data_IF_260324278690
#
_entry.id   IF_260324278690
#
_cell.length_a   1.000
_cell.length_b   1.000
_cell.length_c   1.000
_cell.angle_alpha   90.00
_cell.angle_beta   90.00
_cell.angle_gamma   90.00
#
_symmetry.space_group_name_H-M   'P 1'
#
loop_
_entity.id
_entity.type
_entity.pdbx_description
1 polymer ?
#
# COMPACT_ATOMS: atom_id res chain seq x y z
N UNK A 1 37.39 1.61 -3.21
CA UNK A 1 37.13 0.42 -2.20
C UNK A 1 35.37 0.52 -2.53
N UNK A 2 35.41 0.87 -3.71
CA UNK A 2 33.49 0.85 -4.22
C UNK A 2 32.64 -0.24 -4.85
N UNK A 3 33.39 -0.58 -5.49
CA UNK A 3 32.65 -2.02 -6.31
C UNK A 3 32.50 -3.28 -5.49
N UNK A 4 32.94 -3.07 -4.17
CA UNK A 4 32.50 -4.65 -3.28
C UNK A 4 30.91 -4.06 -2.45
N UNK A 5 30.50 -2.59 -2.43
CA UNK A 5 29.34 -2.07 -1.70
C UNK A 5 28.71 -2.50 -3.02
N UNK A 6 28.69 -2.16 -4.03
CA UNK A 6 27.39 -1.85 -4.90
C UNK A 6 27.46 -3.54 -5.76
N UNK A 7 27.85 -4.52 -5.26
CA UNK A 7 27.72 -5.81 -5.85
C UNK A 7 26.93 -5.92 -4.74
N UNK A 8 26.85 -5.88 -3.32
CA UNK A 8 26.05 -6.16 -2.43
C UNK A 8 24.83 -5.02 -1.96
N UNK A 9 24.61 -4.20 -2.56
CA UNK A 9 23.45 -3.88 -2.59
C UNK A 9 22.49 -4.02 -3.71
N UNK A 10 23.46 -4.50 -5.26
CA UNK A 10 22.33 -5.18 -6.16
C UNK A 10 22.31 -6.49 -5.73
N UNK A 11 22.98 -7.87 -5.41
CA UNK A 11 22.49 -8.46 -4.33
C UNK A 11 21.69 -8.57 -3.70
N UNK A 12 21.30 -7.97 -2.63
CA UNK A 12 20.27 -7.34 -1.52
C UNK A 12 19.21 -7.19 -2.14
N UNK A 13 19.34 -6.08 -3.37
CA UNK A 13 17.72 -5.72 -3.65
C UNK A 13 17.40 -6.87 -5.35
N UNK A 14 18.19 -8.00 -5.50
CA UNK A 14 17.67 -8.94 -6.32
C UNK A 14 16.89 -10.00 -5.47
N UNK A 15 17.88 -10.16 -4.43
CA UNK A 15 16.96 -11.44 -3.50
C UNK A 15 15.62 -10.65 -3.72
N UNK A 16 15.39 -9.64 -3.07
CA UNK A 16 14.15 -8.90 -2.17
C UNK A 16 12.91 -8.90 -3.41
N UNK A 17 13.71 -8.73 -4.43
CA UNK A 17 12.71 -8.47 -5.71
C UNK A 17 11.89 -10.07 -6.11
N UNK A 18 12.94 -11.07 -6.71
CA UNK A 18 12.56 -12.65 -6.28
C UNK A 18 11.67 -13.32 -5.09
N UNK A 19 12.15 -12.96 -4.41
CA UNK A 19 11.56 -13.14 -2.96
C UNK A 19 9.97 -12.40 -3.48
N UNK A 20 9.87 -11.08 -3.54
CA UNK A 20 8.11 -10.91 -3.46
C UNK A 20 7.49 -11.52 -4.45
N UNK A 21 8.21 -11.72 -5.83
CA UNK A 21 7.83 -12.31 -6.21
C UNK A 21 6.82 -14.21 -5.97
N UNK A 22 8.11 -14.79 -5.44
CA UNK A 22 8.12 -16.02 -5.01
C UNK A 22 6.92 -15.91 -4.00
N UNK A 23 7.25 -15.35 -2.45
CA UNK A 23 6.20 -15.17 -1.73
C UNK A 23 4.78 -14.79 -2.18
N UNK A 24 4.26 -13.81 -3.43
CA UNK A 24 3.02 -13.54 -3.52
C UNK A 24 2.52 -15.00 -3.98
N UNK A 25 3.51 -15.43 -5.26
CA UNK A 25 2.77 -16.56 -5.80
C UNK A 25 2.72 -18.10 -4.71
N UNK A 26 3.61 -18.22 -4.24
CA UNK A 26 3.61 -19.55 -3.11
C UNK A 26 3.15 -19.86 -1.90
N UNK A 27 3.57 -18.18 -1.67
CA UNK A 27 2.96 -17.74 0.43
C UNK A 27 4.70 -18.19 1.10
N UNK A 28 4.97 -17.46 2.34
CA UNK A 28 5.92 -17.74 2.80
C UNK A 28 6.47 -19.76 3.03
N UNK A 29 5.66 -20.49 3.32
CA UNK A 29 5.44 -21.38 3.96
C UNK A 29 6.02 -22.23 2.78
N UNK A 30 5.31 -22.43 1.68
CA UNK A 30 5.65 -22.73 0.34
C UNK A 30 7.47 -22.47 0.04
N UNK A 31 8.12 -21.14 0.16
CA UNK A 31 9.52 -20.60 -0.09
C UNK A 31 10.29 -21.47 0.26
N UNK A 32 11.32 -21.43 -0.08
CA UNK A 32 12.73 -22.16 0.24
C UNK A 32 13.76 -20.89 0.18
N UNK A 33 14.78 -20.58 1.14
CA UNK A 33 15.99 -19.39 0.74
C UNK A 33 16.67 -20.49 -0.22
N UNK A 34 17.04 -21.47 -0.81
CA UNK A 34 17.71 -21.94 -1.88
C UNK A 34 17.32 -21.74 -3.01
N UNK A 35 15.50 -21.82 -3.60
CA UNK A 35 14.49 -21.07 -4.49
C UNK A 35 15.12 -19.69 -4.35
N UNK A 36 14.83 -19.25 -4.12
CA UNK A 36 15.22 -17.26 -3.78
C UNK A 36 16.95 -17.09 -4.04
N UNK A 37 17.60 -17.82 -3.42
CA UNK A 37 19.02 -17.72 -3.67
C UNK A 37 19.26 -18.05 -5.15
N UNK A 38 18.76 -19.48 -5.96
CA UNK A 38 18.69 -19.50 -7.36
C UNK A 38 18.35 -19.00 -8.29
N UNK A 39 16.89 -18.35 -8.03
CA UNK A 39 16.16 -17.53 -8.97
C UNK A 39 16.87 -16.12 -8.60
N UNK A 40 16.94 -15.26 -7.81
CA UNK A 40 17.97 -13.83 -7.84
C UNK A 40 19.46 -14.02 -8.20
N UNK A 41 20.31 -15.05 -8.99
CA UNK A 41 21.20 -15.57 -9.12
C UNK A 41 22.39 -15.22 -7.90
N UNK A 42 22.56 -14.91 -6.50
CA UNK A 42 22.91 -15.32 -5.15
C UNK A 42 23.49 -16.11 -4.31
N UNK A 43 24.39 -16.12 -3.72
CA UNK A 43 24.94 -16.89 -2.65
C UNK A 43 23.60 -17.12 -1.79
N UNK A 44 23.06 -18.47 -1.80
CA UNK A 44 22.07 -18.37 -0.35
C UNK A 44 22.55 -17.86 1.20
N UNK A 45 23.87 -18.17 1.40
CA UNK A 45 24.76 -17.02 2.58
C UNK A 45 24.52 -15.77 2.87
N UNK A 46 24.04 -15.34 1.51
CA UNK A 46 23.50 -13.67 1.64
C UNK A 46 22.13 -13.66 2.38
N UNK A 47 21.27 -14.68 2.06
CA UNK A 47 19.77 -14.56 2.72
C UNK A 47 20.06 -14.15 4.13
N UNK A 48 20.81 -15.50 5.06
CA UNK A 48 21.21 -15.52 6.16
C UNK A 48 21.60 -14.46 6.80
N UNK A 49 22.26 -13.71 5.76
CA UNK A 49 23.78 -12.80 6.20
C UNK A 49 22.80 -11.40 6.29
N UNK A 50 21.52 -11.10 5.49
CA UNK A 50 21.04 -10.06 5.30
C UNK A 50 19.84 -10.01 5.65
N UNK A 51 19.66 -10.80 6.09
CA UNK A 51 17.85 -10.76 6.54
C UNK A 51 17.26 -11.82 7.45
N UNK A 52 18.45 -12.60 8.50
CA UNK A 52 18.62 -13.69 8.95
C UNK A 52 17.47 -14.61 8.78
N UNK A 53 17.24 -15.02 7.84
CA UNK A 53 16.79 -16.07 6.78
C UNK A 53 15.42 -16.08 6.49
N UNK A 54 14.57 -17.01 6.09
CA UNK A 54 13.21 -16.84 5.24
C UNK A 54 12.33 -15.70 5.82
N UNK A 55 12.51 -15.56 6.92
CA UNK A 55 11.27 -14.77 7.99
C UNK A 55 11.41 -13.14 8.06
N UNK A 56 12.75 -13.07 8.33
CA UNK A 56 13.41 -11.65 8.09
C UNK A 56 13.29 -11.15 6.67
N UNK A 57 13.50 -12.27 5.74
CA UNK A 57 13.59 -11.77 3.93
C UNK A 57 11.78 -11.24 4.02
N UNK A 58 10.80 -12.31 4.50
CA UNK A 58 9.64 -11.67 4.23
C UNK A 58 9.63 -10.40 5.22
N UNK A 59 9.84 -9.81 6.32
CA UNK A 59 9.56 -8.84 7.09
C UNK A 59 10.06 -7.84 6.33
N UNK A 60 11.26 -7.92 5.73
CA UNK A 60 12.27 -6.90 4.98
C UNK A 60 11.33 -6.68 3.84
N UNK A 61 10.86 -7.47 2.43
CA UNK A 61 9.55 -7.23 1.49
C UNK A 61 8.74 -6.40 1.92
N UNK A 62 8.09 -6.82 3.29
CA UNK A 62 6.90 -5.86 3.71
C UNK A 62 7.43 -4.16 4.35
N UNK A 63 8.50 -4.27 4.96
CA UNK A 63 9.28 -2.98 5.03
C UNK A 63 9.43 -2.32 4.28
N UNK A 64 10.16 -2.80 3.37
CA UNK A 64 10.45 -2.01 2.27
C UNK A 64 9.21 -0.99 1.20
N UNK A 65 8.17 -2.22 1.03
CA UNK A 65 7.02 -1.21 0.45
C UNK A 65 6.21 -0.44 1.39
N UNK A 66 6.18 -0.80 2.57
CA UNK A 66 5.89 0.13 3.93
C UNK A 66 6.45 1.82 3.27
N UNK A 67 7.45 1.56 3.37
CA UNK A 67 9.06 2.84 3.25
C UNK A 67 8.11 3.17 1.55
N UNK A 68 8.56 2.41 0.93
CA UNK A 68 7.92 2.96 -0.53
C UNK A 68 6.56 3.51 -0.34
N UNK A 69 5.91 3.62 0.18
CA UNK A 69 4.32 3.53 0.40
C UNK A 69 4.40 5.36 1.24
N UNK A 70 5.19 5.11 2.39
CA UNK A 70 5.62 6.59 2.96
C UNK A 70 6.39 7.53 2.50
N UNK A 71 7.42 7.32 1.78
CA UNK A 71 8.18 8.10 0.83
C UNK A 71 7.01 9.05 -0.32
N UNK A 72 6.45 7.97 -1.21
CA UNK A 72 4.97 8.50 -1.76
C UNK A 72 3.95 9.55 -1.32
N UNK A 73 3.54 9.12 -0.32
CA UNK A 73 3.32 9.85 0.66
C UNK A 73 3.27 10.85 1.15
N UNK A 74 4.50 11.65 1.36
CA UNK A 74 5.14 12.19 2.79
C UNK A 74 4.62 13.79 2.59
N UNK A 75 4.03 13.85 0.86
CA UNK A 75 3.54 15.67 0.66
C UNK A 75 2.48 15.21 1.13
N UNK A 76 1.25 14.42 1.04
CA UNK A 76 0.03 14.07 1.27
C UNK A 76 -0.46 14.69 2.94
N UNK A 77 -1.24 15.38 2.54
CA UNK A 77 -1.80 16.14 3.85
C UNK A 77 -0.56 17.28 4.62
N UNK A 78 0.40 17.36 4.19
CA UNK A 78 1.61 18.15 4.75
C UNK A 78 1.22 19.64 4.73
N UNK A 79 0.21 20.32 3.59
CA UNK A 79 0.69 21.76 2.93
C UNK A 79 -1.48 21.81 3.49
N UNK A 80 -1.90 21.01 3.85
CA UNK A 80 -3.16 21.01 4.41
C UNK A 80 -2.69 20.96 6.29
N UNK A 81 -2.20 20.83 6.54
CA UNK A 81 -2.02 20.79 7.97
C UNK A 81 -0.91 22.02 8.39
N UNK A 82 -0.76 22.75 7.43
CA UNK A 82 0.16 23.99 7.37
C UNK A 82 -0.35 25.34 7.29
N UNK A 83 -1.27 25.24 6.50
CA UNK A 83 -2.00 26.37 5.95
C UNK A 83 -3.58 26.13 6.58
N UNK A 84 -4.98 27.18 5.50
CA UNK A 84 -5.79 27.12 6.34
C UNK A 84 -6.27 26.24 5.47
N UNK A 85 -6.79 25.27 6.15
CA UNK A 85 -7.69 23.81 5.32
C UNK A 85 -9.31 24.37 4.36
N UNK A 86 -9.06 24.40 3.38
CA UNK A 86 -10.57 24.42 2.74
C UNK A 86 -11.06 23.42 2.03
N UNK A 87 -12.43 23.70 1.55
CA UNK A 87 -13.20 22.28 1.23
C UNK A 87 -12.70 21.98 0.22
N UNK A 88 -11.63 22.45 -0.64
CA UNK A 88 -10.70 22.34 -2.27
C UNK A 88 -9.74 22.02 -2.19
N UNK A 89 -8.75 22.16 -0.64
CA UNK A 89 -8.10 22.24 -0.40
C UNK A 89 -8.31 20.46 0.21
N UNK A 90 -9.17 19.93 1.50
CA UNK A 90 -9.41 18.76 1.71
C UNK A 90 -10.15 17.65 0.43
N UNK A 91 -10.33 18.18 -0.66
CA UNK A 91 -11.17 17.93 -1.44
C UNK A 91 -9.82 17.21 -2.53
N UNK A 92 -8.90 17.91 -2.36
CA UNK A 92 -7.57 17.24 -3.56
C UNK A 92 -6.99 16.59 -2.69
N UNK A 93 -6.68 16.95 -1.61
CA UNK A 93 -5.73 15.81 -0.53
C UNK A 93 -6.53 14.23 -0.75
N UNK A 94 -7.80 14.74 -0.43
CA UNK A 94 -8.40 13.22 -0.60
C UNK A 94 -7.82 12.39 -2.04
N UNK A 95 -8.78 13.10 -3.47
CA UNK A 95 -8.01 12.89 -4.48
C UNK A 95 -6.43 12.19 -4.34
N UNK A 96 -5.44 13.04 -3.74
CA UNK A 96 -4.41 12.34 -4.12
C UNK A 96 -4.35 10.97 -3.07
N UNK A 97 -4.96 11.35 -1.92
CA UNK A 97 -4.31 9.92 -1.13
C UNK A 97 -5.16 8.87 -1.96
N UNK A 98 -6.73 8.84 -2.93
CA UNK A 98 -6.85 7.68 -4.04
C UNK A 98 -6.21 7.31 -4.62
N UNK A 99 -5.50 8.59 -5.46
CA UNK A 99 -4.62 8.35 -6.56
C UNK A 99 -3.73 7.96 -6.48
N UNK A 100 -2.84 7.71 -5.14
CA UNK A 100 -1.94 7.19 -4.78
C UNK A 100 -1.96 5.53 -3.95
N UNK A 101 -3.30 5.78 -3.93
CA UNK A 101 -3.84 4.26 -3.20
C UNK A 101 -4.36 3.18 -4.76
N UNK A 102 -4.26 3.51 -6.04
CA UNK A 102 -4.51 2.94 -7.01
C UNK A 102 -3.20 2.73 -7.84
N UNK A 103 -2.36 3.68 -7.47
CA UNK A 103 -0.87 3.52 -8.06
C UNK A 103 -0.27 2.35 -7.50
N UNK A 104 -0.10 2.61 -6.12
CA UNK A 104 0.32 1.03 -5.54
C UNK A 104 -0.27 -0.29 -5.96
N UNK A 105 -1.66 -0.39 -6.52
CA UNK A 105 -1.80 -1.64 -6.67
C UNK A 105 -1.76 -1.79 -7.80
N UNK A 106 -1.80 -0.78 -9.05
CA UNK A 106 -1.04 -0.90 -10.41
C UNK A 106 0.37 -1.24 -10.23
N UNK A 107 1.44 -0.86 -9.76
CA UNK A 107 2.45 -0.90 -9.69
C UNK A 107 3.29 -2.19 -9.21
N UNK A 108 2.72 -2.54 -8.05
CA UNK A 108 2.71 -3.89 -7.16
C UNK A 108 1.91 -4.84 -6.66
N UNK A 109 0.90 -5.43 -7.48
CA UNK A 109 0.29 -6.44 -7.59
C UNK A 109 0.75 -7.76 -6.77
N UNK A 110 1.66 -8.26 -7.05
CA UNK A 110 2.21 -8.98 -5.98
C UNK A 110 2.58 -8.95 -4.03
N UNK A 111 2.46 -7.63 -4.42
CA UNK A 111 2.28 -7.03 -2.67
C UNK A 111 0.82 -7.18 -2.18
N UNK A 112 -0.12 -6.61 -3.29
CA UNK A 112 -0.94 -6.47 -2.83
C UNK A 112 -1.73 -8.16 -2.13
N UNK A 113 -1.64 -9.06 -3.11
CA UNK A 113 -1.54 -10.44 -2.74
C UNK A 113 -0.96 -10.91 -1.25
N UNK A 114 0.09 -10.40 -0.96
CA UNK A 114 0.93 -10.75 0.17
C UNK A 114 0.34 -9.91 1.39
N UNK A 115 -0.11 -8.92 1.67
CA UNK A 115 -0.88 -8.21 2.58
C UNK A 115 -2.41 -8.92 2.14
N UNK A 116 -3.12 -8.92 1.25
CA UNK A 116 -4.29 -9.66 1.37
C UNK A 116 -4.28 -11.40 2.48
N UNK A 117 -3.27 -11.98 2.15
CA UNK A 117 -3.11 -12.78 2.90
C UNK A 117 -2.42 -12.93 3.95
N UNK A 118 -1.78 -11.60 4.82
CA UNK A 118 -1.80 -11.32 5.77
C UNK A 118 -2.10 -10.84 6.94
N UNK A 119 -3.27 -9.93 6.29
CA UNK A 119 -4.56 -9.27 6.50
C UNK A 119 -5.69 -10.62 7.25
N UNK A 120 -5.81 -11.60 6.05
CA UNK A 120 -6.55 -12.31 6.67
C UNK A 120 -6.34 -13.42 7.63
N UNK A 121 -4.68 -13.54 7.82
CA UNK A 121 -4.48 -14.00 9.21
C UNK A 121 -4.10 -12.86 9.96
N UNK A 122 -4.36 -12.04 10.15
CA UNK A 122 -4.10 -11.50 11.52
C UNK A 122 -2.74 -10.94 11.37
N UNK A 123 -2.34 -10.44 10.15
CA UNK A 123 -0.97 -10.42 10.08
C UNK A 123 0.25 -10.76 11.06
N UNK A 124 0.41 -11.91 10.79
CA UNK A 124 1.52 -12.50 11.56
C UNK A 124 3.25 -11.85 11.27
N UNK A 125 3.39 -11.59 10.77
CA UNK A 125 4.62 -11.14 10.16
C UNK A 125 4.76 -9.87 10.09
N UNK A 126 3.73 -8.97 9.33
CA UNK A 126 3.06 -7.32 8.78
C UNK A 126 2.78 -6.59 10.09
N UNK A 127 2.46 -6.85 11.44
CA UNK A 127 1.70 -6.41 12.31
C UNK A 127 2.67 -5.32 12.90
N UNK A 128 3.96 -5.88 13.10
CA UNK A 128 4.24 -4.57 13.37
C UNK A 128 5.12 -3.47 12.48
N UNK A 129 5.45 -4.21 11.55
CA UNK A 129 5.47 -3.15 10.16
C UNK A 129 4.11 -1.55 9.72
N UNK A 130 3.00 -2.41 10.03
CA UNK A 130 2.03 -2.13 10.04
C UNK A 130 1.75 -0.88 11.62
N UNK A 131 2.18 -1.06 12.18
CA UNK A 131 1.88 -0.32 13.74
C UNK A 131 3.63 0.93 13.69
N UNK A 132 4.54 0.72 13.00
CA UNK A 132 5.56 1.46 13.20
C UNK A 132 5.32 2.63 11.74
N UNK A 133 5.04 1.81 10.70
CA UNK A 133 4.99 2.78 9.40
C UNK A 133 3.49 3.08 8.92
N UNK A 134 2.89 2.53 8.77
CA UNK A 134 1.21 2.36 8.48
C UNK A 134 0.66 3.25 9.13
N UNK A 135 0.32 3.17 10.38
CA UNK A 135 -0.21 3.55 11.69
C UNK A 135 0.05 5.47 11.46
N UNK A 136 1.24 5.86 11.80
CA UNK A 136 1.38 6.99 11.62
C UNK A 136 1.22 7.84 10.54
N UNK A 137 0.96 6.87 8.82
CA UNK A 137 0.77 7.46 8.34
C UNK A 137 -0.93 8.02 7.97
N UNK A 138 -1.95 6.83 8.47
CA UNK A 138 -3.18 6.90 8.82
C UNK A 138 -3.17 7.89 9.46
N UNK A 139 -3.09 8.13 10.72
CA UNK A 139 -2.82 9.15 11.96
C UNK A 139 -3.10 10.70 11.54
N UNK A 140 -1.72 10.76 10.41
CA UNK A 140 -1.87 12.26 9.31
C UNK A 140 -3.34 12.19 8.80
N UNK A 141 -3.85 11.52 8.69
CA UNK A 141 -5.47 11.49 7.79
C UNK A 141 -6.19 11.99 8.77
N UNK A 142 -6.17 11.31 9.78
CA UNK A 142 -7.19 11.59 11.40
C UNK A 142 -6.83 12.81 11.61
N UNK A 143 -6.09 13.52 11.65
CA UNK A 143 -5.80 15.17 11.88
C UNK A 143 -6.18 16.02 10.89
N UNK A 144 -5.89 15.60 9.99
CA UNK A 144 -6.52 15.86 8.67
C UNK A 144 -8.27 16.21 8.81
N UNK A 145 -9.04 15.57 8.77
CA UNK A 145 -10.35 14.66 8.65
C UNK A 145 -10.90 15.54 9.91
N UNK A 146 -10.28 15.24 11.43
CA UNK A 146 -10.92 16.07 12.49
C UNK A 146 -11.10 17.63 12.40
N UNK A 147 -9.79 18.23 11.21
CA UNK A 147 -9.38 19.70 11.27
C UNK A 147 -10.90 19.80 10.09
N UNK A 148 -11.27 18.66 9.20
CA UNK A 148 -12.42 19.80 8.16
C UNK A 148 -13.21 19.40 8.87
N UNK A 149 -13.82 18.72 10.23
CA UNK A 149 -15.30 18.29 10.91
C UNK A 149 -15.20 19.72 11.55
N UNK A 150 -14.12 20.01 12.13
CA UNK A 150 -14.29 21.63 13.15
C UNK A 150 -14.21 22.63 12.26
N UNK A 151 -13.75 22.53 11.27
CA UNK A 151 -14.24 23.91 9.80
C UNK A 151 -15.58 23.61 9.15
N UNK A 152 -16.35 22.75 9.52
CA UNK A 152 -17.68 22.10 9.12
C UNK A 152 -17.54 21.62 7.81
N UNK A 153 -16.43 21.23 7.06
CA UNK A 153 -16.07 21.18 6.01
C UNK A 153 -16.60 19.86 5.83
N UNK A 154 -16.26 18.96 6.65
CA UNK A 154 -16.71 17.01 6.96
C UNK A 154 -17.93 17.09 7.80
N UNK A 155 -18.84 16.10 7.54
CA UNK A 155 -19.93 16.17 8.60
C UNK A 155 -19.35 15.65 9.72
N UNK A 156 -19.90 15.90 11.26
CA UNK A 156 -19.26 15.70 12.26
C UNK A 156 -19.49 14.23 12.75
N UNK A 157 -20.60 13.72 12.15
CA UNK A 157 -21.09 12.35 12.78
C UNK A 157 -20.50 11.05 11.99
N UNK A 158 -19.44 11.65 10.87
CA UNK A 158 -18.76 10.56 10.32
C UNK A 158 -17.32 10.52 11.08
N UNK A 159 -17.19 8.98 11.07
CA UNK A 159 -15.97 8.22 12.00
C UNK A 159 -15.30 8.33 10.86
N UNK A 160 -14.22 8.81 11.20
CA UNK A 160 -12.67 9.34 10.43
C UNK A 160 -11.97 7.62 9.93
N UNK A 161 -11.89 6.72 11.36
CA UNK A 161 -11.54 5.62 11.05
C UNK A 161 -12.51 4.80 10.25
N UNK A 162 -13.19 4.66 10.42
CA UNK A 162 -14.43 4.15 9.32
C UNK A 162 -14.49 4.26 8.25
N UNK A 163 -14.27 5.99 7.49
CA UNK A 163 -14.28 6.32 6.45
C UNK A 163 -13.06 6.09 5.70
N UNK A 164 -11.63 6.02 5.97
CA UNK A 164 -10.31 5.53 5.98
C UNK A 164 -10.84 3.99 5.31
N UNK A 165 -11.29 3.21 6.60
CA UNK A 165 -11.08 1.98 6.31
C UNK A 165 -11.84 1.54 4.68
N UNK A 166 -13.33 1.80 5.10
CA UNK A 166 -14.06 1.85 3.91
C UNK A 166 -13.70 2.39 2.71
N UNK A 167 -13.22 3.32 2.18
CA UNK A 167 -12.37 3.40 1.27
C UNK A 167 -10.95 3.23 0.59
N UNK A 168 -10.53 2.44 1.53
CA UNK A 168 -9.03 2.24 1.16
C UNK A 168 -9.67 0.48 1.37
N UNK A 169 -10.66 0.10 1.69
CA UNK A 169 -10.53 -1.65 1.57
C UNK A 169 -11.75 -1.38 0.12
N UNK A 170 -12.43 -0.51 -0.10
CA UNK A 170 -13.14 -0.50 -1.71
C UNK A 170 -12.65 -0.48 -2.38
N UNK A 171 -11.17 0.46 -2.68
CA UNK A 171 -10.00 0.01 -3.80
C UNK A 171 -9.28 -1.26 -3.82
N UNK A 172 -9.04 -1.67 -2.79
CA UNK A 172 -8.55 -2.97 -2.64
C UNK A 172 -9.52 -4.16 -3.16
N UNK A 173 -10.30 -3.98 -2.81
CA UNK A 173 -12.03 -5.05 -3.18
C UNK A 173 -11.95 -4.93 -4.74
N UNK A 174 -12.00 -4.00 -5.11
CA UNK A 174 -12.14 -3.38 -6.45
C UNK A 174 -11.06 -4.35 -7.79
N UNK A 175 -9.29 -4.20 -7.28
CA UNK A 175 -8.85 -5.05 -7.90
C UNK A 175 -8.54 -6.52 -7.09
N UNK A 176 -9.10 -6.69 -6.49
CA UNK A 176 -9.08 -7.67 -6.03
C UNK A 176 -10.13 -8.77 -6.87
N UNK A 177 -11.23 -8.29 -6.89
CA UNK A 177 -12.57 -9.07 -7.82
C UNK A 177 -11.98 -8.57 -9.31
N UNK A 178 -12.13 -7.65 -9.72
CA UNK A 178 -11.34 -7.42 -11.35
C UNK A 178 -10.27 -8.38 -11.09
N UNK A 179 -8.96 -8.74 -10.68
CA UNK A 179 -8.27 -9.33 -10.63
C UNK A 179 -9.16 -11.67 -10.81
N UNK A 180 -9.81 -12.01 -10.04
CA UNK A 180 -10.73 -13.13 -10.45
C UNK A 180 -11.09 -13.28 -12.16
N UNK A 181 -11.64 -12.33 -13.00
CA UNK A 181 -11.66 -12.14 -14.13
C UNK A 181 -13.48 -12.87 -14.46
N UNK A 182 -13.92 -12.72 -13.26
CA UNK A 182 -15.49 -12.90 -13.30
C UNK A 182 -16.20 -12.20 -14.77
N UNK A 183 -17.37 -12.56 -14.90
CA UNK A 183 -18.07 -11.44 -15.61
C UNK A 183 -18.75 -10.56 -15.20
N UNK A 184 -18.37 -10.60 -14.05
CA UNK A 184 -18.19 -8.45 -13.46
C UNK A 184 -17.25 -8.13 -14.17
N UNK A 185 -16.40 -8.10 -14.63
CA UNK A 185 -15.38 -7.39 -15.50
C UNK A 185 -15.99 -6.91 -16.60
N UNK A 186 -16.95 -7.07 -17.30
CA UNK A 186 -17.70 -7.11 -18.31
C UNK A 186 -18.55 -5.55 -17.75
N UNK A 187 -18.82 -5.51 -16.59
CA UNK A 187 -19.82 -4.40 -16.11
C UNK A 187 -19.02 -3.02 -15.20
N UNK A 188 -17.46 -3.12 -15.19
CA UNK A 188 -16.88 -2.24 -14.84
C UNK A 188 -16.65 -1.57 -15.96
N UNK A 189 -16.98 -1.73 -17.07
CA UNK A 189 -16.80 -0.31 -18.74
C UNK A 189 -15.36 0.06 -18.54
N UNK A 190 -14.17 -1.05 -18.44
CA UNK A 190 -12.73 -0.06 -18.49
C UNK A 190 -12.22 0.35 -17.21
N UNK A 191 -13.50 0.92 -16.27
CA UNK A 191 -12.43 1.44 -15.14
C UNK A 191 -11.08 0.84 -14.47
N UNK A 192 -10.94 -0.02 -15.22
CA UNK A 192 -9.45 -0.79 -14.35
C UNK A 192 -8.66 -0.23 -15.59
N UNK A 193 -8.84 -0.17 -16.46
CA UNK A 193 -7.73 0.38 -17.52
C UNK A 193 -7.68 1.79 -17.26
N UNK A 194 -8.78 2.37 -17.00
CA UNK A 194 -9.26 4.01 -16.54
C UNK A 194 -9.30 4.54 -15.24
N UNK A 195 -8.04 4.39 -15.06
CA UNK A 195 -7.88 4.97 -13.60
C UNK A 195 -7.77 5.98 -12.98
N UNK A 196 -7.90 7.18 -14.16
CA UNK A 196 -8.97 8.33 -13.91
C UNK A 196 -10.05 8.40 -13.42
N UNK A 197 -11.02 7.60 -14.07
CA UNK A 197 -12.19 7.50 -14.01
C UNK A 197 -12.56 6.46 -12.72
N UNK A 198 -11.96 5.16 -12.86
CA UNK A 198 -12.08 4.86 -11.22
C UNK A 198 -11.88 5.47 -10.07
N UNK A 199 -10.89 6.47 -10.26
CA UNK A 199 -10.43 7.59 -9.29
C UNK A 199 -11.75 8.38 -8.76
N UNK A 200 -12.55 9.34 -9.93
CA UNK A 200 -12.96 10.15 -10.09
C UNK A 200 -14.86 9.39 -9.26
N UNK A 201 -15.04 8.38 -9.63
CA UNK A 201 -16.19 7.53 -9.35
C UNK A 201 -16.40 6.96 -7.61
N UNK A 202 -14.62 6.97 -7.14
CA UNK A 202 -14.53 6.78 -5.89
C UNK A 202 -14.60 7.61 -4.94
N UNK A 203 -14.17 8.60 -5.64
CA UNK A 203 -14.18 10.41 -5.28
C UNK A 203 -15.53 10.65 -4.96
N UNK A 204 -16.94 10.73 -5.94
CA UNK A 204 -18.09 10.58 -5.96
C UNK A 204 -18.43 9.98 -5.04
N UNK A 205 -18.59 9.02 -4.54
CA UNK A 205 -19.15 7.51 -4.10
C UNK A 205 -18.60 8.38 -2.36
N UNK A 206 -17.39 8.74 -2.27
CA UNK A 206 -17.43 8.80 -1.15
C UNK A 206 -17.25 10.47 -0.50
N UNK A 207 -17.21 11.06 -1.29
CA UNK A 207 -17.22 12.88 -1.31
C UNK A 207 -18.52 13.28 -1.00
N UNK A 208 -19.72 12.65 -2.06
CA UNK A 208 -21.21 13.34 -1.94
C UNK A 208 -21.95 13.18 -1.00
N UNK A 209 -21.43 12.09 0.06
CA UNK A 209 -22.34 12.03 1.16
C UNK A 209 -21.41 12.62 2.75
N UNK A 210 -20.17 13.20 2.45
CA UNK A 210 -19.26 13.69 3.41
C UNK A 210 -19.30 15.21 3.76
N UNK A 211 -19.14 15.69 2.61
CA UNK A 211 -18.97 16.84 2.23
C UNK A 211 -20.85 17.89 3.11
N UNK A 212 -20.57 19.18 3.39
CA UNK A 212 -21.49 19.86 4.41
C UNK A 212 -21.77 20.35 2.87
#
# INVERSE_FOLDING_TARGET
>A
MSASSDSKLGSRKSIIDVATKLFAKLGIDKCSTREIAKESDSNISLISYYFGGKEGLYKEVMRKHALDIKEGTKAIFDDATKGELTKELFTQEIKQMIDMMIRLRVKNPEMAQIFAREKLCGMPHSRQVHEEIFYPMITRFFTLFKQAQQKKIVQPDINAALFFVSLSEGIWGFFEMFACNTQLNKDFENLADDHLELRNQFLKIYLTGVLV
#
